data_IF_507579798418
#
_entry.id   IF_507579798418
#
_cell.length_a   1.000
_cell.length_b   1.000
_cell.length_c   1.000
_cell.angle_alpha   90.00
_cell.angle_beta   90.00
_cell.angle_gamma   90.00
#
_symmetry.space_group_name_H-M   'P 1'
#
loop_
_entity.id
_entity.type
_entity.pdbx_description
1 polymer ?
#
# COMPACT_ATOMS: atom_id res chain seq x y z
N UNK A 1 -5.13 22.85 -9.34
CA UNK A 1 -3.35 22.62 -10.24
C UNK A 1 -2.93 21.52 -10.51
N UNK A 2 -2.19 21.79 -11.47
CA UNK A 2 -1.79 20.31 -12.03
C UNK A 2 -0.52 20.42 -11.54
N UNK A 3 0.26 18.87 -10.67
CA UNK A 3 1.36 18.58 -10.49
C UNK A 3 2.63 18.56 -11.16
N UNK A 4 3.57 19.34 -11.36
CA UNK A 4 4.46 19.53 -12.62
C UNK A 4 6.17 18.61 -12.30
N UNK A 5 6.25 18.77 -10.93
CA UNK A 5 7.29 17.82 -10.25
C UNK A 5 7.31 16.43 -10.86
N UNK A 6 8.18 15.81 -12.32
CA UNK A 6 8.13 14.97 -11.93
C UNK A 6 8.50 13.91 -11.03
N UNK A 7 9.00 14.21 -10.21
CA UNK A 7 8.99 13.26 -8.72
C UNK A 7 7.98 13.11 -7.64
N UNK A 8 6.85 13.99 -8.07
CA UNK A 8 5.74 14.19 -7.57
C UNK A 8 4.45 13.45 -8.01
N UNK A 9 4.81 13.20 -9.32
CA UNK A 9 3.50 12.40 -10.15
C UNK A 9 3.73 11.05 -9.60
N UNK A 10 2.45 10.40 -9.43
CA UNK A 10 2.14 8.65 -8.67
C UNK A 10 2.21 7.50 -9.61
N UNK A 11 3.72 7.89 -10.53
CA UNK A 11 3.86 6.74 -11.02
C UNK A 11 4.60 5.15 -10.16
N UNK A 12 4.59 4.51 -10.91
CA UNK A 12 4.79 2.94 -9.53
C UNK A 12 6.30 3.27 -9.12
N UNK A 13 7.13 3.79 -9.61
CA UNK A 13 8.78 3.95 -9.35
C UNK A 13 8.94 4.90 -8.47
N UNK A 14 7.47 6.30 -8.38
CA UNK A 14 7.67 7.34 -7.46
C UNK A 14 7.16 6.99 -6.27
N UNK A 15 5.65 5.74 -6.30
CA UNK A 15 4.96 5.48 -4.99
C UNK A 15 6.20 4.77 -4.40
N UNK A 16 6.79 3.50 -4.61
CA UNK A 16 7.55 2.51 -3.98
C UNK A 16 8.77 3.22 -3.76
N UNK A 17 9.22 4.58 -3.79
CA UNK A 17 10.72 5.08 -3.36
C UNK A 17 9.90 6.02 -2.34
N UNK A 18 8.82 6.43 -2.29
CA UNK A 18 7.90 6.92 -1.27
C UNK A 18 7.53 6.40 -0.02
N UNK A 19 6.71 5.43 -0.09
CA UNK A 19 7.10 4.20 0.55
C UNK A 19 7.99 4.04 1.61
N UNK A 20 9.08 3.76 0.88
CA UNK A 20 10.35 3.37 1.80
C UNK A 20 10.95 4.28 2.10
N UNK A 21 10.93 5.80 1.72
CA UNK A 21 11.02 7.01 2.01
C UNK A 21 10.43 6.57 3.64
N UNK A 22 9.13 6.82 3.69
CA UNK A 22 7.80 6.87 4.79
C UNK A 22 8.50 6.21 6.00
N UNK A 23 8.74 4.86 6.24
CA UNK A 23 9.73 3.71 6.74
C UNK A 23 10.99 3.78 7.46
N UNK A 24 11.43 4.91 6.20
CA UNK A 24 13.01 5.31 6.63
C UNK A 24 13.58 5.87 7.65
N UNK A 25 14.31 5.03 8.35
CA UNK A 25 14.56 5.79 9.91
C UNK A 25 13.98 5.85 11.17
N UNK A 26 12.91 5.03 10.62
CA UNK A 26 11.82 5.32 11.92
C UNK A 26 12.61 4.70 13.15
N UNK A 27 11.64 5.37 14.56
CA UNK A 27 11.36 4.92 15.70
C UNK A 27 10.67 4.72 16.39
N UNK A 28 11.24 3.87 17.74
CA UNK A 28 9.85 3.80 18.39
C UNK A 28 9.46 4.70 19.17
N UNK A 29 8.19 5.57 19.01
CA UNK A 29 7.08 6.63 19.18
C UNK A 29 6.84 7.33 18.06
N UNK A 30 7.35 6.70 16.69
CA UNK A 30 7.51 7.73 15.59
C UNK A 30 5.95 7.41 14.88
N UNK A 31 4.75 7.89 14.68
CA UNK A 31 3.33 7.89 14.20
C UNK A 31 3.30 8.60 12.58
N UNK A 32 3.54 8.07 11.97
CA UNK A 32 3.96 7.48 10.05
C UNK A 32 1.99 7.59 9.63
N UNK A 33 1.75 8.28 8.43
CA UNK A 33 0.74 8.35 8.01
C UNK A 33 0.82 7.95 6.42
N UNK A 34 0.15 6.88 5.61
CA UNK A 34 0.08 6.73 4.61
C UNK A 34 -1.28 6.56 4.18
N UNK A 35 -1.58 7.72 2.96
CA UNK A 35 -3.48 8.03 1.94
C UNK A 35 -2.80 8.02 0.98
N UNK A 36 -4.34 6.69 0.78
CA UNK A 36 -4.16 6.13 -0.61
C UNK A 36 -5.86 6.92 -1.41
N UNK A 37 -5.61 7.79 -2.30
CA UNK A 37 -7.11 7.30 -2.90
C UNK A 37 -7.22 7.59 -4.41
N UNK A 38 -7.83 6.43 -4.96
CA UNK A 38 -7.24 6.41 -6.80
C UNK A 38 -8.02 4.71 -7.31
N UNK A 39 -7.61 4.46 -7.93
CA UNK A 39 -8.05 2.94 -8.23
C UNK A 39 -7.36 1.91 -7.45
N UNK A 40 -8.27 0.87 -7.02
CA UNK A 40 -8.25 -0.29 -6.25
C UNK A 40 -8.70 -1.66 -7.47
N UNK A 41 -8.19 -2.49 -7.67
CA UNK A 41 -8.04 -3.64 -8.43
C UNK A 41 -7.91 -4.78 -7.94
N UNK A 42 -7.98 -5.82 -8.41
CA UNK A 42 -7.75 -7.08 -7.78
C UNK A 42 -6.95 -7.88 -8.96
N UNK A 43 -5.84 -8.95 -8.70
CA UNK A 43 -5.15 -9.68 -9.38
C UNK A 43 -4.55 -11.10 -8.97
N UNK A 44 -4.73 -11.93 -10.01
CA UNK A 44 -4.40 -13.25 -9.54
C UNK A 44 -2.93 -13.69 -8.50
N UNK A 45 -3.36 -13.81 -7.22
CA UNK A 45 -2.32 -14.19 -6.71
C UNK A 45 -0.83 -15.06 -6.71
N UNK A 46 -0.11 -14.86 -6.99
CA UNK A 46 1.37 -15.35 -7.59
C UNK A 46 1.66 -16.99 -6.67
N UNK A 47 1.29 -16.60 -5.16
CA UNK A 47 0.92 -17.87 -4.28
C UNK A 47 -0.63 -17.80 -3.69
N UNK A 48 -1.37 -18.90 -4.08
CA UNK A 48 -2.86 -18.80 -3.92
C UNK A 48 -3.15 -19.74 -2.63
N UNK A 49 -1.70 -19.90 -1.77
CA UNK A 49 -2.03 -20.24 -0.47
C UNK A 49 -1.86 -19.54 0.42
N UNK A 50 -1.25 -18.28 0.29
CA UNK A 50 -1.57 -16.95 0.52
C UNK A 50 -2.85 -15.91 1.01
N UNK A 51 -3.58 -16.05 0.13
CA UNK A 51 -4.95 -15.00 0.06
C UNK A 51 -5.71 -16.19 0.43
N UNK A 52 -7.12 -15.66 0.98
CA UNK A 52 -8.21 -16.80 1.27
C UNK A 52 -8.91 -17.00 -0.14
N UNK A 53 -9.39 -16.02 -0.94
CA UNK A 53 -9.72 -15.73 -2.51
C UNK A 53 -8.32 -16.11 -3.35
N UNK A 54 -7.55 -15.93 -3.19
CA UNK A 54 -6.49 -16.09 -4.12
C UNK A 54 -6.02 -15.08 -4.95
N UNK A 55 -6.51 -13.81 -4.62
CA UNK A 55 -6.35 -12.56 -5.25
C UNK A 55 -5.27 -11.43 -4.52
N UNK A 56 -4.66 -11.01 -5.30
CA UNK A 56 -3.96 -9.91 -4.23
C UNK A 56 -4.96 -8.68 -5.00
N UNK A 57 -4.84 -7.67 -3.84
CA UNK A 57 -5.29 -6.05 -3.70
C UNK A 57 -4.27 -5.61 -4.09
N UNK A 58 -4.46 -4.39 -5.32
CA UNK A 58 -3.45 -3.66 -5.89
C UNK A 58 -3.85 -2.43 -5.73
N UNK A 59 -3.09 -1.29 -5.84
CA UNK A 59 -3.26 -0.28 -6.15
C UNK A 59 -2.80 0.35 -7.79
N UNK A 60 -3.93 1.30 -8.07
CA UNK A 60 -2.88 1.46 -9.82
C UNK A 60 -2.25 2.62 -9.91
N UNK A 61 -0.85 2.84 -9.76
CA UNK A 61 -0.17 4.12 -9.96
C UNK A 61 -0.69 4.61 -11.67
N UNK A 62 -0.05 5.94 -12.20
CA UNK A 62 -0.67 6.73 -13.18
C UNK A 62 -0.04 5.55 -14.18
N UNK A 63 0.59 4.70 -14.49
CA UNK A 63 1.45 4.53 -15.36
C UNK A 63 1.07 2.75 -15.20
N UNK A 64 0.39 2.41 -14.51
CA UNK A 64 0.12 1.02 -14.38
C UNK A 64 0.11 0.04 -15.22
N UNK A 65 -0.66 0.75 -16.45
CA UNK A 65 -0.74 -0.09 -17.98
C UNK A 65 0.48 -0.57 -18.40
N UNK A 66 1.59 0.22 -18.32
CA UNK A 66 2.88 -0.06 -18.24
C UNK A 66 4.01 -0.72 -17.66
N UNK A 67 4.02 -0.20 -16.52
CA UNK A 67 5.15 -0.41 -15.72
C UNK A 67 3.65 -1.89 -14.13
N UNK A 68 3.03 -1.94 -14.39
CA UNK A 68 2.25 -2.74 -13.62
C UNK A 68 1.68 -1.94 -12.60
N UNK A 69 0.61 -2.70 -11.61
CA UNK A 69 0.03 -2.16 -10.11
C UNK A 69 1.06 -2.56 -9.33
N UNK A 70 0.72 -2.14 -7.90
CA UNK A 70 1.27 -2.39 -6.80
C UNK A 70 0.21 -2.93 -5.83
N UNK A 71 0.63 -4.93 -5.80
CA UNK A 71 0.04 -5.31 -4.68
C UNK A 71 0.25 -5.45 -3.53
N UNK A 72 -0.48 -5.25 -2.73
CA UNK A 72 -0.99 -5.80 -1.23
C UNK A 72 0.57 -6.41 -0.19
N UNK A 73 0.94 -7.40 -1.05
CA UNK A 73 2.16 -7.92 -0.64
C UNK A 73 3.44 -6.43 -1.08
N UNK A 74 3.58 -5.83 -2.33
CA UNK A 74 4.44 -5.35 -2.13
C UNK A 74 4.44 -4.32 -1.01
N UNK A 75 3.49 -3.87 -0.80
CA UNK A 75 2.67 -2.59 -0.29
C UNK A 75 3.36 -2.97 1.44
N UNK A 76 3.22 -4.50 2.06
CA UNK A 76 3.04 -4.97 3.32
C UNK A 76 4.67 -5.20 3.53
N UNK A 77 5.83 -5.70 2.12
CA UNK A 77 6.86 -6.04 2.51
C UNK A 77 7.86 -4.79 2.95
N UNK A 78 7.26 -3.33 1.93
CA UNK A 78 7.57 -2.16 2.01
C UNK A 78 7.20 -1.32 3.44
N UNK A 79 5.95 -1.35 3.83
CA UNK A 79 5.87 -0.44 4.84
C UNK A 79 5.59 -0.75 6.24
N UNK A 80 5.14 -2.26 5.87
CA UNK A 80 4.56 -3.13 7.33
C UNK A 80 5.82 -4.01 8.26
N UNK A 81 6.65 -4.70 7.16
CA UNK A 81 7.55 -5.97 7.82
C UNK A 81 8.75 -4.69 8.58
N UNK A 82 8.84 -4.20 7.79
CA UNK A 82 10.19 -3.06 8.00
C UNK A 82 9.66 -1.97 9.61
N UNK A 83 8.99 -2.25 10.24
CA UNK A 83 8.07 -1.50 10.75
C UNK A 83 8.97 -1.47 12.28
N UNK A 84 9.49 -0.92 13.26
CA UNK A 84 10.61 -1.44 14.44
C UNK A 84 8.97 -0.94 15.37
N UNK A 85 9.54 -1.81 16.37
CA UNK A 85 8.46 -2.01 17.64
C UNK A 85 8.12 -0.40 18.44
N UNK A 86 6.85 -0.20 18.52
CA UNK A 86 6.96 0.74 19.30
C UNK A 86 6.60 2.59 18.13
N UNK A 87 6.81 1.83 16.66
CA UNK A 87 6.36 2.21 15.46
C UNK A 87 4.77 2.70 15.18
N UNK A 88 4.16 3.45 14.94
CA UNK A 88 2.74 3.58 14.55
C UNK A 88 2.15 3.80 13.18
N UNK A 89 2.13 3.14 12.30
CA UNK A 89 1.43 3.53 10.98
C UNK A 89 0.38 3.51 10.94
N UNK A 90 -0.44 4.61 10.61
CA UNK A 90 -2.04 4.86 9.93
C UNK A 90 -2.01 5.14 8.71
N UNK A 91 -3.05 3.89 7.74
CA UNK A 91 -3.32 3.93 6.81
C UNK A 91 -4.37 4.02 6.46
N UNK A 92 -5.07 4.92 5.22
CA UNK A 92 -5.75 5.67 5.23
C UNK A 92 -6.08 5.24 3.48
N UNK A 93 -7.28 4.09 3.09
CA UNK A 93 -6.94 3.99 1.22
C UNK A 93 -8.37 4.36 0.90
N UNK A 94 -8.56 4.77 0.60
CA UNK A 94 -10.12 5.53 -0.08
C UNK A 94 -9.95 4.48 -1.71
N UNK A 95 -9.74 3.52 -1.76
CA UNK A 95 -9.97 2.52 -3.09
C UNK A 95 -11.27 1.48 -3.05
N UNK A 96 -11.61 1.16 -4.37
CA UNK A 96 -12.28 -0.46 -4.73
C UNK A 96 -11.13 -1.65 -4.08
N UNK A 97 -11.23 -2.49 -3.60
CA UNK A 97 -11.30 -3.79 -3.05
C UNK A 97 -10.23 -3.29 -1.72
N UNK A 98 -9.71 -1.92 -1.24
CA UNK A 98 -9.01 -1.99 -0.44
C UNK A 98 -9.33 -2.79 0.82
N UNK A 99 -9.53 -3.77 1.13
CA UNK A 99 -9.90 -4.33 2.88
C UNK A 99 -8.73 -5.15 3.30
N UNK A 100 -8.32 -6.06 2.32
CA UNK A 100 -7.25 -6.55 2.84
C UNK A 100 -5.31 -5.86 2.34
N UNK A 101 -5.61 -4.45 1.34
CA UNK A 101 -4.05 -3.33 1.28
C UNK A 101 -3.25 -3.58 1.74
N UNK A 102 -3.00 -3.97 3.01
CA UNK A 102 -1.72 -4.16 3.73
C UNK A 102 -1.52 -5.67 4.36
N UNK A 103 -2.45 -6.40 4.06
CA UNK A 103 -2.25 -8.05 4.39
C UNK A 103 -2.01 -8.05 6.07
N UNK A 104 -2.74 -7.21 6.90
CA UNK A 104 -2.67 -7.09 8.75
C UNK A 104 -3.89 -8.88 9.06
N UNK A 105 -2.98 -9.58 9.68
CA UNK A 105 -3.58 -10.54 10.29
C UNK A 105 -4.94 -10.15 11.04
N UNK A 106 -5.05 -9.02 11.44
CA UNK A 106 -6.54 -8.50 12.28
C UNK A 106 -7.43 -7.60 11.50
N UNK A 107 -8.63 -8.08 11.31
CA UNK A 107 -9.47 -7.67 10.80
C UNK A 107 -11.17 -7.17 11.61
N UNK A 108 -11.04 -5.42 11.97
CA UNK A 108 -12.08 -5.01 12.76
C UNK A 108 -13.73 -5.01 12.05
N UNK A 109 -14.67 -5.71 12.06
CA UNK A 109 -15.79 -4.74 11.03
C UNK A 109 -16.60 -4.22 12.39
N UNK A 110 -16.85 -3.23 12.34
CA UNK A 110 -18.09 -2.84 13.06
C UNK A 110 -19.42 -3.45 12.94
N UNK A 111 -20.23 -3.76 13.48
CA UNK A 111 -21.55 -4.47 12.99
C UNK A 111 -22.71 -3.52 13.17
N UNK A 112 -23.02 -3.29 12.27
CA UNK A 112 -24.34 -2.36 11.43
C UNK A 112 -25.21 -1.95 12.42
#
# INVERSE_FOLDING_TARGET
EEQKDPNLIPTRRNIVESLKWLVKDCQSGDSLVFYFSGHGMQQPADDKEDEIDGLDETICPVDFIREGMITDNEINSTIVEPLKNGVKLHAIIDACHSGTTLDLMHVYKKDK
#
